data_IF_330840327344
#
_entry.id   IF_330840327344
#
_cell.length_a   1.000
_cell.length_b   1.000
_cell.length_c   1.000
_cell.angle_alpha   90.00
_cell.angle_beta   90.00
_cell.angle_gamma   90.00
#
_symmetry.space_group_name_H-M   'P 1'
#
loop_
_entity.id
_entity.type
_entity.pdbx_description
1 polymer ?
#
# COMPACT_ATOMS: atom_id res chain seq x y z
N UNK A 1 1.70 -4.95 -37.58
CA UNK A 1 1.21 -5.58 -36.46
C UNK A 1 1.92 -5.03 -35.08
N UNK A 2 1.02 -3.96 -34.37
CA UNK A 2 1.75 -2.80 -34.00
C UNK A 2 1.79 -2.99 -32.55
N UNK A 3 3.12 -2.64 -31.85
CA UNK A 3 3.43 -2.24 -30.37
C UNK A 3 2.39 -3.08 -29.69
N UNK A 4 2.87 -3.90 -28.81
CA UNK A 4 2.60 -3.94 -27.10
C UNK A 4 2.25 -2.84 -26.56
N UNK A 5 0.59 -3.09 -26.40
CA UNK A 5 -0.31 -1.81 -25.78
C UNK A 5 -0.62 -2.68 -24.33
N UNK A 6 0.63 -3.09 -23.94
CA UNK A 6 0.00 -3.04 -22.03
C UNK A 6 0.25 -1.96 -21.78
N UNK A 7 -0.60 -1.57 -21.57
CA UNK A 7 -1.20 0.24 -20.87
C UNK A 7 -0.34 0.17 -19.83
N UNK A 8 -0.16 1.52 -19.39
CA UNK A 8 1.15 1.76 -18.19
C UNK A 8 0.69 0.32 -16.84
N UNK A 9 1.43 -0.05 -16.40
CA UNK A 9 1.27 -1.42 -15.37
C UNK A 9 0.06 -0.66 -14.54
N UNK A 10 -1.27 -0.85 -14.81
CA UNK A 10 -1.78 -0.37 -13.54
C UNK A 10 -1.66 0.58 -12.32
N UNK A 11 -1.20 1.85 -12.64
CA UNK A 11 -0.33 2.07 -11.18
C UNK A 11 -0.37 1.58 -10.30
N UNK A 12 0.53 0.65 -9.55
CA UNK A 12 0.57 0.03 -8.52
C UNK A 12 0.82 1.09 -7.34
N UNK A 13 -0.45 1.38 -6.66
CA UNK A 13 -0.26 2.67 -5.60
C UNK A 13 0.11 2.10 -4.81
N UNK A 14 1.50 2.30 -4.39
CA UNK A 14 2.46 1.71 -3.60
C UNK A 14 2.18 3.01 -2.17
N UNK A 15 1.79 2.81 -0.77
CA UNK A 15 1.60 3.76 0.34
C UNK A 15 2.68 3.89 1.14
N UNK A 16 3.58 4.24 1.35
CA UNK A 16 4.53 4.28 2.96
C UNK A 16 3.96 5.26 3.79
N UNK A 17 4.16 4.53 5.37
CA UNK A 17 3.85 4.87 6.48
C UNK A 17 3.37 6.42 6.38
N UNK A 18 4.66 7.45 6.01
CA UNK A 18 4.20 8.49 6.25
C UNK A 18 3.02 9.20 5.35
N UNK A 19 2.99 8.44 3.71
CA UNK A 19 2.48 8.88 3.00
C UNK A 19 0.57 8.26 3.38
N UNK A 20 0.54 7.39 3.87
CA UNK A 20 -0.50 6.81 5.03
C UNK A 20 -1.04 7.75 6.30
N UNK A 21 -0.15 8.98 6.26
CA UNK A 21 -0.27 10.12 7.01
C UNK A 21 -0.37 9.45 8.65
N UNK A 22 1.01 8.56 8.78
CA UNK A 22 1.62 8.02 9.89
C UNK A 22 0.57 7.54 11.36
N UNK A 23 -0.14 6.41 9.94
CA UNK A 23 -1.54 6.00 11.21
C UNK A 23 -0.79 4.79 12.54
N UNK A 24 -0.94 5.43 13.37
CA UNK A 24 -1.07 4.87 14.94
C UNK A 24 -2.25 3.89 14.86
N UNK A 25 -3.13 3.32 14.55
CA UNK A 25 -4.18 2.53 14.96
C UNK A 25 -4.72 1.84 13.56
N UNK A 26 -5.29 0.76 14.43
CA UNK A 26 -5.72 0.09 12.81
C UNK A 26 -7.76 0.67 13.11
N UNK A 27 -7.72 0.66 11.63
CA UNK A 27 -8.83 1.70 11.60
C UNK A 27 -8.96 2.02 9.53
N UNK A 28 -10.18 2.40 9.80
CA UNK A 28 -10.81 3.29 7.95
C UNK A 28 -10.34 4.64 7.93
N UNK A 29 -9.51 5.01 6.97
CA UNK A 29 -8.57 6.20 7.40
C UNK A 29 -9.45 6.63 5.90
N UNK A 30 -9.65 8.37 5.86
CA UNK A 30 -10.10 8.79 4.20
C UNK A 30 -8.70 9.07 3.50
N UNK A 31 -8.53 8.00 2.16
CA UNK A 31 -7.59 8.34 1.51
C UNK A 31 -8.21 9.27 0.17
N UNK A 32 -7.42 10.40 -0.41
CA UNK A 32 -7.56 10.93 -1.55
C UNK A 32 -8.88 10.82 -2.12
N UNK A 33 -8.94 9.45 -2.27
CA UNK A 33 -10.27 9.25 -3.12
C UNK A 33 -11.06 8.26 -2.76
N UNK A 34 -11.07 7.82 -1.16
CA UNK A 34 -12.01 7.00 -0.74
C UNK A 34 -11.19 6.63 0.74
N UNK A 35 -11.59 5.43 0.72
CA UNK A 35 -11.28 4.97 2.43
C UNK A 35 -10.20 4.05 2.29
N UNK A 36 -9.20 4.17 3.03
CA UNK A 36 -8.16 3.00 3.21
C UNK A 36 -8.12 2.49 4.78
N UNK A 37 -8.51 1.05 4.32
CA UNK A 37 -8.20 0.21 5.66
C UNK A 37 -6.99 -0.27 5.90
N UNK A 38 -6.28 0.10 7.04
CA UNK A 38 -5.36 -0.29 7.81
C UNK A 38 -5.67 -1.49 8.80
N UNK A 39 -5.21 -2.72 8.80
CA UNK A 39 -5.54 -3.54 9.65
C UNK A 39 -3.87 -3.37 11.43
N UNK A 40 -4.38 -3.97 12.24
CA UNK A 40 -3.14 -4.11 13.46
C UNK A 40 -1.79 -4.90 12.74
N UNK A 41 -2.12 -5.96 11.76
CA UNK A 41 -0.83 -6.40 11.03
C UNK A 41 0.20 -5.32 10.43
N UNK A 42 -0.31 -4.68 9.59
CA UNK A 42 0.26 -3.89 8.45
C UNK A 42 0.72 -2.84 9.38
N UNK A 43 -0.15 -2.53 10.15
CA UNK A 43 0.77 -1.55 11.06
C UNK A 43 2.01 -1.66 12.04
N UNK A 44 1.70 -3.30 12.59
CA UNK A 44 3.08 -3.79 13.48
C UNK A 44 4.27 -4.26 12.21
N UNK A 45 3.43 -4.05 10.97
CA UNK A 45 5.16 -3.99 9.98
C UNK A 45 5.81 -2.63 9.82
N UNK A 46 4.62 -1.73 10.05
CA UNK A 46 5.43 0.13 10.00
C UNK A 46 5.78 0.43 10.94
N UNK A 47 5.60 -0.28 12.23
CA UNK A 47 5.75 -0.24 13.43
C UNK A 47 7.87 -0.81 13.51
N UNK A 48 7.42 -2.06 12.81
CA UNK A 48 9.03 -2.69 12.66
C UNK A 48 9.99 -2.28 11.82
N UNK A 49 9.18 -1.58 10.60
CA UNK A 49 9.70 -1.18 9.45
C UNK A 49 8.96 -0.01 9.05
N UNK A 50 9.32 1.60 9.21
CA UNK A 50 9.12 2.62 9.28
C UNK A 50 9.26 2.88 7.53
N UNK A 51 10.02 2.49 6.63
CA UNK A 51 9.94 2.51 5.62
C UNK A 51 9.39 1.85 4.39
N UNK A 52 8.72 0.65 4.75
CA UNK A 52 7.66 -0.39 4.25
C UNK A 52 6.88 0.51 3.74
N UNK A 53 6.96 -0.09 2.37
CA UNK A 53 5.71 -0.23 1.29
C UNK A 53 4.75 -1.08 1.05
N UNK A 54 3.13 -0.42 1.26
CA UNK A 54 2.22 -1.53 0.77
C UNK A 54 1.90 -1.13 -0.65
N UNK A 55 1.53 -2.00 -0.78
CA UNK A 55 -0.15 -1.79 -2.24
C UNK A 55 -1.35 -1.64 -1.92
N UNK A 56 -1.84 -0.70 -2.38
CA UNK A 56 -3.17 -0.20 -1.87
C UNK A 56 -3.95 -1.88 -3.36
N UNK A 57 -4.80 -2.24 -2.61
CA UNK A 57 -5.41 -3.11 -2.98
C UNK A 57 -7.23 -2.45 -3.03
N UNK A 58 -7.53 -2.64 -4.16
CA UNK A 58 -9.15 -1.78 -4.19
C UNK A 58 -9.88 -2.92 -4.09
N UNK A 59 -10.83 -3.24 -2.56
CA UNK A 59 -11.40 -4.11 -2.39
C UNK A 59 -12.81 -4.47 -2.94
N UNK A 60 -13.69 -2.81 -2.92
CA UNK A 60 -14.97 -2.91 -3.43
C UNK A 60 -14.94 -2.81 -5.20
N UNK A 61 -16.32 -3.49 -5.76
CA UNK A 61 -16.56 -3.33 -6.75
C UNK A 61 -17.52 -2.92 -7.37
N UNK A 62 -18.29 -2.39 -6.48
CA UNK A 62 -19.72 -1.53 -7.37
C UNK A 62 -20.04 -0.31 -6.29
N UNK A 63 -19.56 0.28 -5.40
CA UNK A 63 -19.99 1.54 -5.06
C UNK A 63 -19.00 2.47 -4.01
N UNK A 64 -17.91 1.54 -3.44
CA UNK A 64 -17.02 2.58 -2.69
C UNK A 64 -15.54 2.35 -3.13
N UNK A 65 -15.17 3.62 -3.19
CA UNK A 65 -13.24 3.60 -3.05
C UNK A 65 -13.48 3.28 -1.75
N UNK A 66 -13.09 1.81 -1.98
CA UNK A 66 -12.86 0.92 -0.77
C UNK A 66 -11.34 0.53 -1.11
N UNK A 67 -9.87 1.22 -0.31
CA UNK A 67 -8.94 0.35 -0.50
C UNK A 67 -8.37 -0.26 0.94
N UNK A 68 -7.89 -1.44 0.45
CA UNK A 68 -7.26 -2.13 1.83
C UNK A 68 -5.69 -2.09 1.56
N UNK A 69 -4.61 -2.27 2.63
CA UNK A 69 -3.21 -2.93 2.37
C UNK A 69 -3.06 -4.22 2.19
N UNK A 70 -2.70 -4.16 0.74
CA UNK A 70 -2.50 -5.72 0.70
C UNK A 70 -0.93 -6.12 0.68
N UNK A 71 0.07 -6.35 -0.92
CA UNK A 71 1.15 -6.97 -0.41
C UNK A 71 1.99 -5.91 0.12
N UNK A 72 2.98 -5.95 1.02
CA UNK A 72 3.79 -5.17 1.42
C UNK A 72 5.14 -5.40 1.06
N UNK A 73 5.87 -4.54 0.54
CA UNK A 73 7.60 -4.17 0.44
C UNK A 73 8.26 -4.08 1.30
N UNK A 74 9.46 -4.25 1.98
CA UNK A 74 10.19 -3.83 2.64
C UNK A 74 11.46 -3.62 1.94
N UNK A 75 11.60 -2.47 1.84
CA UNK A 75 12.73 -1.80 1.28
C UNK A 75 14.35 -2.69 1.98
N UNK A 76 14.77 -3.35 0.60
CA UNK A 76 15.80 -4.52 1.12
C UNK A 76 17.10 -3.31 1.22
N UNK A 77 17.33 -3.35 2.87
CA UNK A 77 18.75 -2.62 2.79
C UNK A 77 19.86 -3.35 2.59
N UNK A 78 20.91 -2.81 2.22
CA UNK A 78 22.12 -3.76 1.17
C UNK A 78 22.41 -5.13 2.27
N UNK A 79 21.80 -6.16 1.54
CA UNK A 79 22.12 -6.92 1.99
C UNK A 79 23.49 -7.65 2.14
N UNK A 80 24.13 -6.97 3.26
CA UNK A 80 25.53 -7.35 3.80
C UNK A 80 25.31 -9.14 3.93
N UNK A 81 24.84 -10.00 3.37
CA UNK A 81 25.79 -11.07 3.77
C UNK A 81 26.93 -11.16 3.80
N UNK A 82 28.00 -11.42 5.45
CA UNK A 82 29.39 -11.07 5.66
C UNK A 82 30.03 -12.80 5.29
#
# INVERSE_FOLDING_TARGET
MDRNELGPPAAINKITWQKAGRVTEPGRYMFRFGWLTVTADDLAIWRQFPDATFTLVRTAKESGEEYRLGAFELPVGPQKYK
#
